data_IF_389617937092
#
_entry.id   IF_389617937092
#
_cell.length_a   1.000
_cell.length_b   1.000
_cell.length_c   1.000
_cell.angle_alpha   90.00
_cell.angle_beta   90.00
_cell.angle_gamma   90.00
#
_symmetry.space_group_name_H-M   'P 1'
#
loop_
_entity.id
_entity.type
_entity.pdbx_description
1 polymer ?
#
# COMPACT_ATOMS: atom_id res chain seq x y z
N UNK A 1 9.72 -2.59 10.67
CA UNK A 1 8.51 -2.46 10.02
C UNK A 1 7.47 -3.44 11.28
N UNK A 2 5.94 -2.97 11.19
CA UNK A 2 5.27 -3.55 11.89
C UNK A 2 4.71 -4.33 10.70
N UNK A 3 4.38 -5.40 10.79
CA UNK A 3 3.47 -6.81 9.77
C UNK A 3 2.20 -6.24 9.83
N UNK A 4 1.85 -6.20 10.95
CA UNK A 4 0.24 -6.14 11.35
C UNK A 4 -0.35 -4.94 10.62
N UNK A 5 0.48 -3.94 10.81
CA UNK A 5 -0.19 -3.11 10.28
C UNK A 5 -0.06 -2.90 8.69
N UNK A 6 1.29 -3.47 8.51
CA UNK A 6 1.56 -2.95 6.75
C UNK A 6 0.31 -4.20 6.56
N UNK A 7 -0.06 -5.31 7.02
CA UNK A 7 -1.06 -6.33 6.28
C UNK A 7 -2.63 -5.55 6.34
N UNK A 8 -2.87 -4.76 7.07
CA UNK A 8 -4.14 -4.44 7.11
C UNK A 8 -3.84 -3.06 5.73
N UNK A 9 -2.94 -2.38 5.52
CA UNK A 9 -3.00 -1.35 4.52
C UNK A 9 -3.00 -2.05 3.48
N UNK A 10 -1.81 -3.16 2.88
CA UNK A 10 -2.51 -4.03 1.88
C UNK A 10 -3.82 -4.36 1.74
N UNK A 11 -4.16 -5.63 2.70
CA UNK A 11 -6.08 -5.29 2.59
C UNK A 11 -6.63 -3.95 2.47
N UNK A 12 -6.69 -3.09 2.76
CA UNK A 12 -7.22 -2.07 2.08
C UNK A 12 -7.04 -1.72 0.56
N UNK A 13 -5.57 -2.01 0.30
CA UNK A 13 -5.41 -1.64 -1.10
C UNK A 13 -6.14 -2.81 -2.13
N UNK A 14 -6.26 -3.77 -1.76
CA UNK A 14 -6.55 -5.15 -2.21
C UNK A 14 -7.78 -5.07 -3.23
N UNK A 15 -8.19 -4.45 -3.75
CA UNK A 15 -9.28 -4.31 -4.95
C UNK A 15 -9.13 -3.13 -6.04
N UNK A 16 -9.02 -3.30 -7.01
CA UNK A 16 -8.89 -2.57 -8.08
C UNK A 16 -9.56 -1.35 -8.41
N UNK A 17 -10.81 -1.02 -7.84
CA UNK A 17 -11.06 0.19 -7.69
C UNK A 17 -10.35 1.01 -6.72
N UNK A 18 -10.15 0.36 -5.48
CA UNK A 18 -9.47 1.48 -4.29
C UNK A 18 -8.16 1.62 -4.85
N UNK A 19 -7.26 0.71 -5.44
CA UNK A 19 -5.82 0.71 -6.37
C UNK A 19 -5.95 2.11 -7.29
N UNK A 20 -7.32 2.14 -8.37
CA UNK A 20 -7.45 3.42 -9.34
C UNK A 20 -7.69 4.56 -8.12
N UNK A 21 -8.43 4.33 -7.43
CA UNK A 21 -9.23 5.81 -6.21
C UNK A 21 -7.46 6.73 -5.78
N UNK A 22 -6.89 5.10 -5.42
CA UNK A 22 -4.90 6.13 -5.38
C UNK A 22 -4.21 6.72 -5.93
N UNK A 23 -4.58 5.69 -7.32
CA UNK A 23 -3.67 6.44 -8.41
C UNK A 23 -4.13 7.80 -8.64
N UNK A 24 -6.04 8.05 -8.60
CA UNK A 24 -6.09 8.69 -9.29
C UNK A 24 -5.81 9.78 -8.05
N UNK A 25 -5.78 10.62 -6.90
CA UNK A 25 -5.29 10.85 -5.77
C UNK A 25 -4.29 10.83 -5.74
N UNK A 26 -3.15 10.21 -5.96
CA UNK A 26 -1.38 10.56 -6.34
C UNK A 26 -1.48 11.80 -6.77
N UNK A 27 -2.21 12.42 -7.76
CA UNK A 27 -2.09 13.67 -8.88
C UNK A 27 -2.65 14.85 -7.27
N UNK A 28 -3.25 14.83 -6.42
CA UNK A 28 -3.59 15.85 -5.60
C UNK A 28 -4.77 15.31 -4.59
N UNK A 29 -5.73 16.80 -4.60
CA UNK A 29 -7.01 16.00 -4.08
C UNK A 29 -8.12 16.61 -5.21
N UNK A 30 -8.97 15.40 -5.15
CA UNK A 30 -9.89 15.37 -5.98
C UNK A 30 -11.73 15.35 -5.09
N UNK A 31 -12.69 16.11 -5.65
CA UNK A 31 -13.63 16.15 -5.05
C UNK A 31 -14.38 14.04 -5.28
N UNK A 32 -15.48 13.78 -4.15
CA UNK A 32 -15.90 13.12 -4.86
C UNK A 32 -16.40 12.73 -5.97
N UNK A 33 -16.97 13.63 -6.46
CA UNK A 33 -17.60 13.87 -7.52
C UNK A 33 -16.51 13.48 -8.60
N UNK A 34 -15.48 14.41 -9.42
CA UNK A 34 -14.20 14.15 -10.24
C UNK A 34 -14.19 12.92 -9.63
N UNK A 35 -14.10 12.07 -8.95
CA UNK A 35 -13.58 10.77 -8.52
C UNK A 35 -14.62 9.85 -9.32
N UNK A 36 -15.84 10.07 -8.94
CA UNK A 36 -17.31 9.43 -9.45
C UNK A 36 -17.06 8.77 -11.03
N UNK A 37 -16.42 10.21 -11.75
CA UNK A 37 -16.81 9.89 -12.89
C UNK A 37 -15.63 8.91 -14.11
N UNK A 38 -14.52 8.46 -12.93
CA UNK A 38 -13.87 7.51 -13.37
C UNK A 38 -14.31 6.55 -13.15
N UNK A 39 -15.68 5.63 -12.69
CA UNK A 39 -16.44 4.56 -12.71
C UNK A 39 -17.41 4.55 -12.76
N UNK A 40 -18.19 3.18 -12.76
CA UNK A 40 -19.38 2.30 -13.21
C UNK A 40 -20.21 2.09 -12.28
N UNK A 41 -19.91 2.57 -10.68
CA UNK A 41 -20.33 2.62 -10.10
C UNK A 41 -21.33 3.78 -9.39
N UNK A 42 -21.95 3.49 -8.02
CA UNK A 42 -23.09 4.53 -7.51
C UNK A 42 -21.95 5.11 -6.63
N UNK A 43 -22.52 6.48 -6.12
CA UNK A 43 -21.82 7.30 -4.82
C UNK A 43 -21.72 6.70 -3.47
N UNK A 44 -22.84 5.88 -3.18
CA UNK A 44 -22.65 4.87 -2.05
C UNK A 44 -21.65 3.41 -2.02
N UNK A 45 -21.20 3.46 -3.38
CA UNK A 45 -20.03 2.18 -3.59
C UNK A 45 -18.93 3.56 -3.34
N UNK A 46 -18.98 4.40 -3.88
CA UNK A 46 -17.57 5.17 -3.86
C UNK A 46 -17.39 5.71 -2.33
N UNK A 47 -18.54 6.08 -1.24
CA UNK A 47 -18.11 5.81 0.30
C UNK A 47 -17.82 4.88 1.03
N UNK A 48 -18.38 3.84 0.24
CA UNK A 48 -17.97 2.60 0.68
C UNK A 48 -16.27 2.21 1.07
N UNK A 49 -15.56 2.65 -0.60
CA UNK A 49 -14.37 2.20 -0.89
C UNK A 49 -13.38 3.57 -0.02
N UNK A 50 -13.86 4.48 -0.34
CA UNK A 50 -13.59 5.80 0.97
C UNK A 50 -13.39 5.77 2.07
N UNK A 51 -14.32 4.59 2.84
CA UNK A 51 -14.44 4.62 4.22
C UNK A 51 -13.60 3.71 4.79
N UNK A 52 -13.22 2.48 3.69
CA UNK A 52 -12.60 1.74 4.09
C UNK A 52 -11.06 2.75 3.67
N UNK A 53 -10.63 3.07 3.10
CA UNK A 53 -9.17 3.76 2.71
C UNK A 53 -9.21 4.76 3.95
N UNK A 54 -9.82 5.55 4.45
CA UNK A 54 -10.02 6.40 5.49
C UNK A 54 -9.71 5.56 6.85
N UNK A 55 -10.17 4.56 7.34
CA UNK A 55 -9.89 3.59 8.21
C UNK A 55 -8.67 3.36 8.23
N UNK A 56 -8.00 2.45 7.05
CA UNK A 56 -6.82 2.27 6.77
C UNK A 56 -5.70 3.02 7.18
N UNK A 57 -6.12 4.60 7.36
CA UNK A 57 -5.38 5.46 7.24
C UNK A 57 -4.53 5.84 6.07
N UNK A 58 -5.02 5.31 4.90
CA UNK A 58 -4.53 5.66 3.23
C UNK A 58 -4.86 7.51 3.03
N UNK A 59 -6.33 7.59 3.05
CA UNK A 59 -6.88 8.89 2.47
C UNK A 59 -7.91 9.66 3.95
N UNK A 60 -7.04 11.12 3.46
CA UNK A 60 -8.06 11.73 4.37
C UNK A 60 -9.46 12.48 3.44
N UNK A 61 -10.15 13.00 4.26
CA UNK A 61 -11.52 13.82 3.97
C UNK A 61 -11.49 14.85 4.18
N UNK A 62 -11.89 15.98 3.46
CA UNK A 62 -12.32 17.47 3.83
C UNK A 62 -13.31 17.51 3.31
N UNK A 63 -14.26 18.53 4.30
CA UNK A 63 -15.47 19.12 3.72
C UNK A 63 -14.95 20.66 2.87
N UNK A 64 -15.25 20.78 1.66
CA UNK A 64 -15.19 22.10 1.64
C UNK A 64 -16.57 22.26 0.43
N UNK A 65 -17.32 23.46 1.13
CA UNK A 65 -18.61 23.79 1.25
C UNK A 65 -19.95 22.43 1.31
N UNK A 66 -20.31 21.67 0.31
CA UNK A 66 -21.24 20.87 -0.06
C UNK A 66 -20.51 19.78 -0.25
N UNK A 67 -19.21 19.50 -0.87
CA UNK A 67 -18.39 18.15 -1.55
C UNK A 67 -17.71 18.17 -0.24
N UNK A 68 -17.56 16.55 -0.59
CA UNK A 68 -16.19 15.96 0.34
C UNK A 68 -14.56 15.80 -0.74
N UNK A 69 -14.18 16.36 -0.52
CA UNK A 69 -12.48 16.43 -1.00
C UNK A 69 -11.65 15.60 -0.42
N UNK A 70 -10.89 14.44 -1.01
CA UNK A 70 -10.10 13.39 -0.57
C UNK A 70 -8.54 13.69 -1.49
N UNK A 71 -8.01 13.49 -0.36
CA UNK A 71 -6.04 13.40 -0.99
C UNK A 71 -5.50 12.06 -0.07
N UNK A 72 -4.68 11.82 -0.77
CA UNK A 72 -3.33 10.68 -0.10
C UNK A 72 -2.83 11.68 1.08
N UNK A 73 -3.14 10.82 2.53
CA UNK A 73 -2.25 10.92 3.48
C UNK A 73 -0.61 10.99 3.65
N UNK A 74 0.01 12.18 3.52
CA UNK A 74 1.68 12.32 3.78
C UNK A 74 2.42 11.49 4.64
N UNK A 75 2.07 11.25 5.42
CA UNK A 75 2.05 9.99 6.23
C UNK A 75 2.29 8.75 5.85
N UNK A 76 1.10 8.27 5.66
CA UNK A 76 0.30 7.13 4.36
C UNK A 76 1.90 6.80 3.25
N UNK A 77 1.88 7.73 2.68
CA UNK A 77 2.82 7.60 1.09
C UNK A 77 4.08 7.71 2.29
N UNK A 78 4.65 8.61 2.87
CA UNK A 78 6.19 8.00 3.24
C UNK A 78 6.35 6.73 4.28
N UNK A 79 5.47 6.27 4.72
CA UNK A 79 5.42 4.92 5.60
C UNK A 79 5.60 3.57 4.79
N UNK A 80 4.20 3.53 3.61
CA UNK A 80 4.30 2.67 2.89
C UNK A 80 5.92 3.07 2.06
N UNK A 81 5.88 3.60 1.43
CA UNK A 81 7.16 3.95 0.73
C UNK A 81 8.42 3.00 1.47
N UNK A 82 8.66 3.33 2.89
CA UNK A 82 9.67 2.52 3.99
C UNK A 82 8.83 1.77 4.08
N UNK A 83 8.27 1.18 4.48
CA UNK A 83 7.68 -0.46 4.84
C UNK A 83 7.94 -1.16 3.29
N UNK A 84 7.61 -0.47 2.14
CA UNK A 84 7.80 -1.55 1.11
C UNK A 84 9.43 -1.49 0.70
N UNK A 85 10.37 -0.67 1.08
CA UNK A 85 11.58 -0.99 0.42
C UNK A 85 12.03 -1.60 1.51
N UNK A 86 11.92 -2.13 3.04
CA UNK A 86 12.47 -2.83 3.92
C UNK A 86 11.72 -4.57 3.66
N UNK A 87 10.85 -4.35 3.38
CA UNK A 87 9.86 -5.91 3.03
C UNK A 87 10.86 -6.34 2.20
N UNK A 88 11.20 -5.55 1.07
CA UNK A 88 11.89 -5.88 -0.18
C UNK A 88 13.62 -5.70 -0.57
N UNK A 89 14.01 -5.27 1.11
CA UNK A 89 15.72 -5.18 1.22
C UNK A 89 16.20 -6.20 1.56
N UNK A 90 17.57 -6.75 1.38
CA UNK A 90 18.60 -7.90 1.68
C UNK A 90 18.75 -7.20 2.81
N UNK A 91 18.21 -7.02 4.44
CA UNK A 91 18.91 -6.61 5.00
C UNK A 91 19.42 -7.65 6.16
N UNK A 92 20.60 -6.95 6.86
CA UNK A 92 21.65 -7.89 7.97
C UNK A 92 20.99 -9.35 8.72
N UNK A 93 19.27 -9.52 8.01
CA UNK A 93 18.99 -10.76 8.89
C UNK A 93 18.34 -11.55 7.93
N UNK A 94 19.10 -11.69 6.74
CA UNK A 94 18.69 -13.07 5.49
C UNK A 94 18.70 -13.89 6.34
N UNK A 95 17.75 -15.10 6.35
CA UNK A 95 18.04 -16.33 6.82
C UNK A 95 19.04 -16.99 6.01
N UNK A 96 20.15 -16.34 4.93
CA UNK A 96 21.17 -17.07 4.11
C UNK A 96 22.53 -16.94 5.34
N UNK A 97 22.12 -15.80 6.21
CA UNK A 97 23.36 -15.88 7.13
C UNK A 97 23.34 -16.41 8.61
N UNK A 98 21.93 -17.35 8.89
CA UNK A 98 22.27 -18.46 9.90
C UNK A 98 22.26 -19.39 9.38
N UNK A 99 22.53 -19.96 8.27
CA UNK A 99 22.56 -21.04 7.50
C UNK A 99 23.94 -21.39 7.74
N UNK A 100 24.54 -20.62 7.40
CA UNK A 100 26.29 -21.17 7.70
C UNK A 100 26.80 -20.61 6.24
N UNK A 101 25.91 -19.90 5.65
CA UNK A 101 26.51 -19.64 4.06
C UNK A 101 28.15 -18.49 4.39
N UNK A 102 28.75 -18.95 4.50
CA UNK A 102 30.08 -18.60 4.48
C UNK A 102 30.62 -17.50 3.10
N UNK A 103 30.15 -18.30 2.13
CA UNK A 103 30.81 -17.57 0.45
C UNK A 103 29.81 -18.14 -0.20
N UNK A 104 28.68 -17.48 -0.57
CA UNK A 104 27.86 -17.23 -1.49
C UNK A 104 27.50 -15.87 -2.30
N UNK A 105 28.07 -16.36 -3.23
CA UNK A 105 28.68 -15.52 -4.31
C UNK A 105 26.83 -14.81 -4.58
N UNK A 106 25.93 -15.41 -4.67
CA UNK A 106 24.64 -15.27 -5.20
C UNK A 106 24.05 -14.59 -4.47
N UNK A 107 24.26 -14.51 -2.96
CA UNK A 107 24.02 -13.02 -2.01
C UNK A 107 23.84 -11.83 -2.06
N UNK A 108 25.49 -11.81 -3.24
CA UNK A 108 25.50 -10.33 -3.66
C UNK A 108 24.73 -9.40 -4.91
N UNK A 109 23.70 -10.70 -5.49
CA UNK A 109 23.32 -10.27 -6.85
C UNK A 109 22.06 -10.03 -6.43
N UNK A 110 21.21 -10.27 -4.94
CA UNK A 110 19.89 -9.71 -4.94
C UNK A 110 18.75 -11.23 -4.91
N UNK A 111 19.33 -12.26 -5.75
CA UNK A 111 18.62 -13.14 -5.72
C UNK A 111 17.89 -14.13 -4.60
N UNK A 112 16.89 -13.99 -3.98
CA UNK A 112 16.53 -14.40 -3.20
C UNK A 112 16.02 -16.03 -3.71
N UNK A 113 16.59 -17.03 -3.44
CA UNK A 113 16.24 -18.18 -3.43
C UNK A 113 15.32 -18.63 -2.65
N UNK A 114 13.96 -18.73 -2.51
CA UNK A 114 12.76 -19.53 -1.79
C UNK A 114 12.69 -20.82 -2.16
N UNK A 115 13.96 -21.36 -1.92
CA UNK A 115 13.66 -23.24 -1.62
C UNK A 115 12.81 -23.25 -0.56
N UNK A 116 10.80 -23.92 -1.48
CA UNK A 116 10.36 -24.60 -0.85
C UNK A 116 10.59 -26.70 -0.97
N UNK A 117 11.43 -26.78 0.48
CA UNK A 117 11.44 -28.02 0.72
C UNK A 117 11.05 -27.93 2.34
N UNK A 118 9.76 -28.44 2.22
CA UNK A 118 9.22 -29.49 3.36
C UNK A 118 8.17 -30.35 2.88
N UNK A 119 8.60 -31.69 2.86
CA UNK A 119 7.93 -33.03 2.61
C UNK A 119 6.30 -33.06 2.99
#
# INVERSE_FOLDING_TARGET
>A
MDYQKYVQILKAMADPNRLKIIDLLSCGSLCACDILEYFDFSQPTLSHHMKVLQNAGIVAARKEGKWQHYTLRADFMLTFKQDTAQLLSSDDHCICHDAGCADCEECASGKVVMTNEKD
#
